data_IF_712697033952
#
_entry.id   IF_712697033952
#
_cell.length_a   1.000
_cell.length_b   1.000
_cell.length_c   1.000
_cell.angle_alpha   90.00
_cell.angle_beta   90.00
_cell.angle_gamma   90.00
#
_symmetry.space_group_name_H-M   'P 1'
#
loop_
_entity.id
_entity.type
_entity.pdbx_description
1 polymer ?
#
# COMPACT_ATOMS: atom_id res chain seq x y z
N UNK A 1 27.21 18.23 -8.43
CA UNK A 1 25.69 18.39 -8.93
C UNK A 1 25.42 16.28 -9.00
N UNK A 2 25.06 15.80 -8.09
CA UNK A 2 25.27 14.46 -8.11
C UNK A 2 23.82 13.54 -8.49
N UNK A 3 23.92 13.96 -9.92
CA UNK A 3 22.62 13.33 -10.83
C UNK A 3 22.91 11.44 -10.95
N UNK A 4 24.20 11.17 -11.14
CA UNK A 4 24.76 10.39 -12.36
C UNK A 4 24.58 8.63 -11.06
N UNK A 5 24.26 8.51 -9.61
CA UNK A 5 24.67 7.78 -8.69
C UNK A 5 23.43 6.75 -8.80
N UNK A 6 22.40 7.36 -8.93
CA UNK A 6 20.59 7.00 -8.80
C UNK A 6 20.49 5.90 -10.33
N UNK A 7 21.29 5.33 -10.46
CA UNK A 7 20.36 4.35 -11.92
C UNK A 7 19.98 3.23 -10.68
N UNK A 8 18.75 2.96 -9.69
CA UNK A 8 18.51 2.37 -8.84
C UNK A 8 16.96 2.57 -8.62
N UNK A 9 16.54 3.56 -7.97
CA UNK A 9 15.10 3.44 -7.70
C UNK A 9 14.42 5.23 -8.31
N UNK A 10 15.22 5.96 -8.81
CA UNK A 10 14.25 7.01 -9.68
C UNK A 10 14.45 6.51 -10.98
N UNK A 11 14.49 5.26 -11.62
CA UNK A 11 14.04 4.99 -12.79
C UNK A 11 12.60 4.63 -12.60
N UNK A 12 12.45 3.37 -11.70
CA UNK A 12 11.23 2.49 -10.97
C UNK A 12 10.39 3.54 -10.84
N UNK A 13 10.90 4.65 -10.24
CA UNK A 13 9.99 5.76 -9.70
C UNK A 13 9.27 6.51 -10.61
N UNK A 14 9.82 7.15 -11.58
CA UNK A 14 9.46 7.63 -12.94
C UNK A 14 8.53 6.76 -14.05
N UNK A 15 9.03 5.41 -13.68
CA UNK A 15 7.50 4.68 -14.53
C UNK A 15 6.24 4.28 -13.99
N UNK A 16 6.46 3.96 -12.23
CA UNK A 16 5.47 4.35 -11.64
C UNK A 16 4.61 5.68 -11.74
N UNK A 17 5.19 6.83 -11.72
CA UNK A 17 4.89 7.91 -11.56
C UNK A 17 3.38 7.26 -12.87
N UNK A 18 4.07 7.28 -14.37
CA UNK A 18 3.25 7.50 -15.52
C UNK A 18 2.09 6.39 -15.16
N UNK A 19 2.12 4.86 -14.86
CA UNK A 19 1.38 4.15 -14.02
C UNK A 19 0.13 4.55 -13.64
N UNK A 20 0.98 5.11 -12.59
CA UNK A 20 -0.36 5.99 -11.42
C UNK A 20 -0.73 7.66 -12.26
N UNK A 21 -0.33 7.98 -13.07
CA UNK A 21 -1.38 8.90 -14.49
C UNK A 21 -2.14 8.25 -14.62
N UNK A 22 -2.07 6.83 -15.37
CA UNK A 22 -2.84 6.51 -16.22
C UNK A 22 -4.02 5.61 -15.20
N UNK A 23 -3.96 4.73 -14.01
CA UNK A 23 -4.59 3.96 -13.16
C UNK A 23 -5.05 4.98 -12.12
N UNK A 24 -4.54 5.72 -11.48
CA UNK A 24 -4.58 6.52 -10.58
C UNK A 24 -3.92 5.64 -9.27
N UNK A 25 -3.78 6.78 -8.41
CA UNK A 25 -3.17 6.18 -6.98
C UNK A 25 -3.77 5.42 -6.07
N UNK A 26 -5.09 5.48 -6.27
CA UNK A 26 -5.70 4.34 -5.03
C UNK A 26 -6.09 3.06 -5.96
N UNK A 27 -5.63 2.39 -7.10
CA UNK A 27 -5.76 1.37 -7.66
C UNK A 27 -4.65 0.53 -7.47
N UNK A 28 -3.12 1.21 -7.26
CA UNK A 28 -1.85 0.25 -6.85
C UNK A 28 -2.13 -0.57 -5.63
N UNK A 29 -3.05 0.55 -4.34
CA UNK A 29 -3.00 -0.16 -3.29
C UNK A 29 -3.95 -0.98 -3.61
N UNK A 30 -5.40 -0.93 -3.96
CA UNK A 30 -6.11 -1.64 -4.28
C UNK A 30 -5.85 -3.14 -4.21
N UNK A 31 -5.23 -3.14 -5.35
CA UNK A 31 -4.94 -4.49 -6.44
C UNK A 31 -3.87 -5.05 -5.89
N UNK A 32 -2.72 -4.35 -4.55
CA UNK A 32 -1.41 -4.77 -3.93
C UNK A 32 -2.31 -5.04 -2.54
N UNK A 33 -3.49 -4.87 -1.88
CA UNK A 33 -4.05 -5.55 -1.20
C UNK A 33 -4.53 -6.88 -1.33
N UNK A 34 -5.33 -7.16 -2.71
CA UNK A 34 -5.64 -8.24 -3.36
C UNK A 34 -4.83 -9.28 -3.43
N UNK A 35 -3.60 -8.63 -3.93
CA UNK A 35 -2.48 -9.63 -3.79
C UNK A 35 -1.93 -10.39 -2.85
N UNK A 36 -1.99 -9.14 -1.75
CA UNK A 36 -1.33 -9.44 -0.68
C UNK A 36 -1.91 -10.83 0.01
N UNK A 37 -3.29 -10.36 0.09
CA UNK A 37 -4.45 -11.41 0.74
C UNK A 37 -4.14 -12.92 0.30
N UNK A 38 -4.28 -12.93 -0.94
CA UNK A 38 -3.82 -13.98 -1.91
C UNK A 38 -2.91 -14.99 -1.38
N UNK A 39 -1.49 -14.07 -1.81
CA UNK A 39 0.10 -14.47 -1.22
C UNK A 39 -0.10 -14.83 0.19
N UNK A 40 -0.42 -13.98 0.92
CA UNK A 40 -0.68 -14.75 2.31
C UNK A 40 -1.47 -16.37 3.22
N UNK A 41 -2.76 -15.91 1.69
CA UNK A 41 -2.87 -17.70 2.11
C UNK A 41 -2.58 -18.53 1.18
N UNK A 42 -1.73 -18.23 0.30
CA UNK A 42 -1.34 -19.19 -0.50
C UNK A 42 0.14 -19.82 0.55
N UNK A 43 1.11 -18.77 1.19
CA UNK A 43 1.94 -18.91 2.19
C UNK A 43 1.70 -19.79 2.92
N UNK A 44 -0.10 -19.48 3.94
CA UNK A 44 -0.40 -20.33 4.72
C UNK A 44 -0.67 -21.58 4.43
N UNK A 45 -1.11 -22.01 3.39
CA UNK A 45 -1.60 -23.15 3.00
C UNK A 45 -0.45 -23.93 2.32
N UNK A 46 0.79 -23.45 2.08
CA UNK A 46 2.25 -23.84 1.61
C UNK A 46 3.31 -24.10 2.86
N UNK A 47 3.15 -23.46 3.94
CA UNK A 47 3.59 -23.48 5.60
C UNK A 47 3.18 -24.35 6.24
N UNK A 48 2.01 -25.64 6.19
CA UNK A 48 1.50 -26.34 6.91
C UNK A 48 0.65 -25.88 8.00
N UNK A 49 -0.22 -26.14 8.83
CA UNK A 49 -1.89 -26.10 9.60
C UNK A 49 -1.57 -25.19 10.73
N UNK A 50 -0.01 -24.58 11.35
CA UNK A 50 0.19 -24.60 12.27
C UNK A 50 0.68 -23.10 13.10
N UNK A 51 0.50 -21.78 11.62
CA UNK A 51 0.18 -20.47 12.13
C UNK A 51 -1.01 -19.80 12.52
N UNK A 52 -1.77 -19.77 13.15
CA UNK A 52 -3.08 -19.32 13.70
C UNK A 52 -2.73 -18.21 14.16
N UNK A 53 -2.07 -16.61 13.63
CA UNK A 53 -1.41 -15.58 14.10
C UNK A 53 -1.94 -14.44 12.96
N UNK A 54 -2.96 -13.36 13.44
CA UNK A 54 -2.66 -12.14 12.57
C UNK A 54 -3.75 -11.70 11.47
N UNK A 55 -4.71 -11.12 11.88
CA UNK A 55 -5.22 -9.87 11.69
C UNK A 55 -6.57 -10.40 10.27
N UNK A 56 -7.54 -10.23 11.53
CA UNK A 56 -8.90 -9.84 10.84
C UNK A 56 -8.68 -7.96 10.36
N UNK A 57 -9.24 -8.13 8.82
CA UNK A 57 -8.68 -6.53 7.87
C UNK A 57 -9.75 -5.71 8.69
N UNK A 58 -9.13 -4.60 9.77
CA UNK A 58 -10.21 -3.93 9.95
C UNK A 58 -9.04 -2.67 9.31
N UNK A 59 -9.78 -2.04 7.82
CA UNK A 59 -9.27 -1.16 7.39
C UNK A 59 -10.99 -0.44 6.67
N UNK A 60 -11.56 -0.16 8.09
CA UNK A 60 -12.69 0.77 8.12
C UNK A 60 -12.35 1.99 7.28
N UNK A 61 -13.04 2.53 5.93
CA UNK A 61 -12.63 3.21 5.37
C UNK A 61 -13.23 4.34 6.45
N UNK A 62 -12.11 5.19 6.71
CA UNK A 62 -13.15 6.70 7.02
C UNK A 62 -11.92 7.66 7.03
N UNK A 63 -11.93 9.03 6.02
CA UNK A 63 -11.29 9.49 5.65
C UNK A 63 -10.51 10.69 6.02
N UNK A 64 -9.53 11.04 5.86
CA UNK A 64 -9.03 12.59 6.17
C UNK A 64 -9.97 13.61 6.14
N UNK A 65 -11.01 13.96 7.58
CA UNK A 65 -11.60 15.15 7.69
C UNK A 65 -12.02 15.59 8.94
N UNK A 66 -11.12 16.28 9.63
CA UNK A 66 -11.65 17.41 10.15
C UNK A 66 -10.52 18.13 11.24
N UNK A 67 -9.77 19.05 10.35
CA UNK A 67 -9.06 20.22 11.25
C UNK A 67 -10.04 21.03 11.28
N UNK A 68 -9.73 21.72 12.31
CA UNK A 68 -10.55 23.22 12.54
C UNK A 68 -12.25 23.21 12.68
N UNK A 69 -12.44 23.06 14.41
CA UNK A 69 -13.32 23.93 14.91
C UNK A 69 -12.94 24.59 16.77
N UNK A 70 -12.35 24.95 17.34
CA UNK A 70 -13.08 26.04 18.16
C UNK A 70 -13.01 25.66 19.67
N UNK A 71 -12.67 25.24 20.56
CA UNK A 71 -12.22 25.27 22.27
C UNK A 71 -10.84 25.69 22.65
N UNK A 72 -11.45 27.35 22.66
CA UNK A 72 -11.49 28.22 23.93
C UNK A 72 -11.49 27.42 25.42
N UNK A 73 -10.03 27.69 26.28
CA UNK A 73 -10.35 27.29 27.54
C UNK A 73 -8.61 27.86 27.74
#
# INVERSE_FOLDING_TARGET
>A
MPFFGRMGPLEIGLIVLIILIVFGVGKLPQVGSAIGKGMRAFRKGQAGEDEDTVTEAKAKSEPAENATKDATA
#
